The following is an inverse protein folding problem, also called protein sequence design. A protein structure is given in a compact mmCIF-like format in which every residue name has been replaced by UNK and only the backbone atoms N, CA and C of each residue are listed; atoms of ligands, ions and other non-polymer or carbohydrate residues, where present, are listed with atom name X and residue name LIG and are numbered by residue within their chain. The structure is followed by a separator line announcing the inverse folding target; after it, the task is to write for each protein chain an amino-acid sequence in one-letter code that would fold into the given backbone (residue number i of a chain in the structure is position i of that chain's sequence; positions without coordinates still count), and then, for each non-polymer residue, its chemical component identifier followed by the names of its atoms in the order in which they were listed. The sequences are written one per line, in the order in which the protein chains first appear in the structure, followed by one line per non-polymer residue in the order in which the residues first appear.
data_IF_111979501904
#
_entry.id   IF_111979501904
#
_cell.length_a   1.000
_cell.length_b   1.000
_cell.length_c   1.000
_cell.angle_alpha   90.00
_cell.angle_beta   90.00
_cell.angle_gamma   90.00
#
_symmetry.space_group_name_H-M   'P 1'
#
loop_
_entity.id
_entity.type
_entity.pdbx_description
1 polymer ?
#
# COMPACT_ATOMS: atom_id res chain seq x y z
N UNK A 1 -14.23 -0.92 -0.98
CA UNK A 1 -13.33 -0.58 0.40
C UNK A 1 -12.07 0.04 0.14
N UNK A 2 -11.84 0.91 1.11
CA UNK A 2 -10.46 1.65 1.07
C UNK A 2 -9.48 0.35 2.39
N UNK A 3 -8.34 0.17 1.64
CA UNK A 3 -7.65 -0.08 2.61
C UNK A 3 -6.51 0.30 2.67
N UNK A 4 -5.94 0.61 3.56
CA UNK A 4 -4.32 1.40 4.31
C UNK A 4 -3.26 0.03 4.19
N UNK A 5 -2.32 0.29 3.31
CA UNK A 5 -1.14 -0.61 3.18
C UNK A 5 -0.22 -0.07 3.66
N UNK A 6 0.45 -0.39 4.80
CA UNK A 6 1.71 -0.35 5.32
C UNK A 6 2.91 -0.79 4.79
N UNK A 7 3.75 -0.32 4.21
CA UNK A 7 5.12 -1.04 3.98
C UNK A 7 5.92 -1.48 4.75
N UNK A 8 6.40 -3.29 4.75
CA UNK A 8 7.97 -3.20 5.55
C UNK A 8 8.80 -4.05 5.09
N UNK A 9 10.01 -4.70 5.40
CA UNK A 9 10.58 -5.44 4.99
C UNK A 9 10.51 -6.88 5.10
N UNK A 10 10.14 -7.94 3.89
CA UNK A 10 9.67 -9.13 4.26
C UNK A 10 11.03 -9.77 5.38
N UNK A 11 12.10 -9.63 4.94
CA UNK A 11 13.16 -10.32 5.38
C UNK A 11 14.22 -8.85 6.18
N UNK A 12 15.72 -8.93 5.89
CA UNK A 12 16.48 -8.12 6.14
C UNK A 12 16.36 -6.79 5.07
N UNK A 13 16.58 -5.56 4.84
CA UNK A 13 16.49 -5.01 4.46
C UNK A 13 17.06 -5.13 3.14
N UNK A 14 16.76 -5.10 2.05
CA UNK A 14 17.75 -5.05 1.02
C UNK A 14 18.70 -4.19 0.57
N UNK A 15 19.75 -4.95 -0.15
CA UNK A 15 21.59 -3.88 -0.20
C UNK A 15 20.59 -2.79 -1.29
N UNK A 16 21.43 -1.64 -1.15
CA UNK A 16 21.20 -0.59 -2.35
C UNK A 16 21.35 -1.19 -3.67
N UNK A 17 22.11 -2.17 -4.02
CA UNK A 17 22.26 -2.89 -5.53
C UNK A 17 20.89 -3.35 -5.86
N UNK A 18 20.12 -4.39 -4.93
CA UNK A 18 18.77 -5.18 -5.05
C UNK A 18 17.88 -4.09 -5.12
N UNK A 19 17.67 -3.21 -4.46
CA UNK A 19 16.77 -1.89 -4.59
C UNK A 19 17.40 -1.49 -5.97
N UNK A 20 18.07 -0.61 -6.49
CA UNK A 20 18.52 -0.18 -7.49
C UNK A 20 18.26 -1.08 -8.77
N UNK A 21 18.17 -2.01 -8.87
CA UNK A 21 17.94 -3.38 -9.71
C UNK A 21 16.66 -3.34 -9.66
N UNK A 22 15.61 -2.90 -9.16
CA UNK A 22 14.45 -3.52 -9.03
C UNK A 22 13.35 -1.36 -8.98
N UNK A 23 13.78 -1.07 -8.63
CA UNK A 23 13.42 0.77 -8.71
C UNK A 23 12.94 1.30 -9.92
N UNK A 24 13.88 0.65 -10.72
CA UNK A 24 12.86 0.92 -12.20
C UNK A 24 12.28 0.68 -12.95
N UNK A 25 11.38 -0.85 -12.64
CA UNK A 25 10.64 -1.29 -12.44
C UNK A 25 9.26 -1.32 -11.54
N UNK A 26 9.64 -1.07 -10.33
CA UNK A 26 8.83 -0.62 -9.22
C UNK A 26 8.23 0.56 -9.75
N UNK A 27 8.98 1.86 -10.08
CA UNK A 27 8.23 3.04 -9.84
C UNK A 27 6.76 3.28 -10.81
N UNK A 28 7.15 2.93 -12.17
CA UNK A 28 6.33 2.50 -13.40
C UNK A 28 4.79 2.06 -13.22
N UNK A 29 5.59 0.33 -12.57
CA UNK A 29 4.37 -0.28 -11.75
C UNK A 29 3.15 0.36 -10.99
N UNK A 30 4.31 1.37 -10.00
CA UNK A 30 3.09 2.04 -8.64
C UNK A 30 2.85 2.99 -9.52
N UNK A 31 3.26 3.70 -10.36
CA UNK A 31 2.63 4.98 -10.71
C UNK A 31 1.04 4.51 -11.61
N UNK A 32 1.19 3.49 -12.35
CA UNK A 32 0.00 2.33 -13.29
C UNK A 32 -1.56 2.29 -12.39
N UNK A 33 -0.79 1.66 -11.37
CA UNK A 33 -1.67 1.59 -9.90
C UNK A 33 -2.05 3.04 -9.80
N UNK A 34 -1.90 3.88 -9.40
CA UNK A 34 -2.11 4.84 -9.22
C UNK A 34 -3.40 5.96 -10.07
N UNK A 35 -2.07 5.45 -11.68
CA UNK A 35 -3.49 6.51 -12.34
C UNK A 35 -4.87 5.12 -12.67
N UNK A 36 -4.60 3.98 -12.85
CA UNK A 36 -5.56 2.74 -13.06
C UNK A 36 -7.14 3.63 -11.74
N UNK A 37 -6.35 4.51 -10.60
CA UNK A 37 -7.60 4.54 -9.23
C UNK A 37 -7.54 3.19 -8.46
N UNK A 38 -6.52 2.27 -8.49
CA UNK A 38 -6.53 1.01 -7.63
C UNK A 38 -5.67 2.12 -6.25
N UNK A 39 -4.67 2.66 -6.62
CA UNK A 39 -3.90 2.86 -5.31
C UNK A 39 -4.83 4.90 -5.85
N UNK A 40 -5.44 5.40 -4.44
CA UNK A 40 -6.00 6.71 -3.74
C UNK A 40 -5.26 7.30 -4.38
N UNK A 41 -4.28 7.37 -2.98
CA UNK A 41 -2.88 8.22 -2.08
C UNK A 41 -2.34 7.55 -2.15
N UNK A 42 -0.80 8.02 -1.78
CA UNK A 42 0.30 7.54 -1.74
C UNK A 42 1.40 7.99 -0.66
N UNK A 43 2.23 7.67 0.04
CA UNK A 43 3.24 8.64 1.15
C UNK A 43 4.84 7.75 0.95
N UNK A 44 5.52 8.49 1.14
CA UNK A 44 6.63 7.73 2.07
C UNK A 44 6.69 7.78 2.77
N UNK A 45 7.22 6.90 4.11
CA UNK A 45 7.23 6.97 5.70
C UNK A 45 8.14 8.02 6.30
N UNK A 46 8.25 9.02 7.08
CA UNK A 46 9.04 9.58 7.62
C UNK A 46 9.73 8.90 8.27
N UNK A 47 9.44 8.72 8.94
CA UNK A 47 10.40 7.87 10.56
C UNK A 47 11.12 6.61 10.04
N UNK A 48 10.71 6.36 9.11
CA UNK A 48 11.58 5.17 8.39
C UNK A 48 11.60 4.81 7.08
N UNK A 49 12.30 3.97 6.51
CA UNK A 49 11.96 4.09 5.24
C UNK A 49 10.87 3.09 4.68
N UNK A 50 10.30 3.27 3.80
CA UNK A 50 9.11 2.39 3.51
C UNK A 50 8.01 3.72 2.80
N UNK A 51 6.91 3.26 2.21
CA UNK A 51 5.87 3.92 1.46
C UNK A 51 3.84 3.27 2.59
N UNK A 52 2.69 4.52 2.22
CA UNK A 52 2.15 4.13 2.83
C UNK A 52 0.95 3.84 1.45
N UNK A 53 0.29 3.13 1.37
CA UNK A 53 -0.64 3.03 -0.02
C UNK A 53 -2.33 3.05 0.74
N UNK A 54 -3.01 4.33 0.40
CA UNK A 54 -4.43 3.95 0.47
C UNK A 54 -5.10 3.36 -0.87
N UNK A 55 -5.95 2.41 -1.02
CA UNK A 55 -5.93 1.37 -2.13
C UNK A 55 -7.58 1.26 -1.75
N UNK A 56 -8.24 0.91 -2.95
CA UNK A 56 -9.47 0.51 -3.61
C UNK A 56 -9.65 -0.43 -4.24
N UNK A 57 -10.07 -1.03 -3.28
CA UNK A 57 -10.51 -2.60 -3.63
C UNK A 57 -11.63 -3.21 -3.02
N UNK A 58 -12.11 -4.36 -3.55
CA UNK A 58 -13.31 -5.02 -3.47
C UNK A 58 -13.49 -5.67 -1.48
N UNK A 59 -12.18 -5.63 -1.81
CA UNK A 59 -11.56 -6.95 -0.43
C UNK A 59 -10.61 -6.42 -0.06
N UNK A 60 -9.65 -7.00 1.27
CA UNK A 60 -8.80 -6.94 2.06
C UNK A 60 -7.78 -8.28 0.97
N UNK A 61 -8.40 -8.88 0.28
CA UNK A 61 -7.79 -9.79 -0.25
C UNK A 61 -7.56 -9.16 -1.98
N UNK A 62 -8.47 -8.70 -2.60
CA UNK A 62 -8.03 -8.02 -3.84
C UNK A 62 -7.28 -6.80 -3.51
N UNK A 63 -6.56 -6.02 -2.20
CA UNK A 63 -5.74 -5.26 -2.44
C UNK A 63 -4.37 -5.88 -2.14
N UNK A 64 -4.55 -7.00 -1.47
CA UNK A 64 -2.81 -7.91 -1.49
C UNK A 64 -2.53 -8.43 -2.61
N UNK A 65 -3.45 -8.37 -3.57
CA UNK A 65 -2.86 -8.89 -5.04
C UNK A 65 -2.56 -7.99 -5.65
N UNK A 66 -2.93 -6.60 -5.81
CA UNK A 66 -2.72 -5.82 -6.67
C UNK A 66 -1.38 -5.13 -5.69
N UNK A 67 -1.35 -5.08 -4.57
CA UNK A 67 -0.16 -4.88 -4.10
C UNK A 67 1.23 -5.76 -3.97
N UNK A 68 0.64 -6.99 -3.72
CA UNK A 68 1.79 -7.61 -3.90
C UNK A 68 2.38 -8.31 -5.28
N UNK A 69 1.31 -8.18 -6.15
CA UNK A 69 1.57 -7.79 -7.71
C UNK A 69 2.93 -6.77 -8.03
N UNK A 70 3.22 -6.07 -7.51
CA UNK A 70 4.28 -4.72 -7.58
C UNK A 70 5.79 -5.54 -7.29
N UNK A 71 6.70 -5.20 -8.34
CA UNK A 71 7.88 -6.31 -8.01
C UNK A 71 8.62 -6.23 -7.47
N UNK A 72 8.83 -5.18 -6.11
CA UNK A 72 9.59 -5.56 -4.74
C UNK A 72 8.30 -6.88 -4.04
N UNK A 73 7.16 -6.81 -4.13
CA UNK A 73 6.56 -7.63 -3.31
C UNK A 73 6.70 -9.23 -4.36
N UNK A 74 6.82 -9.07 -5.75
CA UNK A 74 7.07 -10.14 -6.30
C UNK A 74 8.38 -10.74 -6.09
N UNK A 75 9.45 -10.19 -5.98
CA UNK A 75 10.99 -10.15 -5.57
C UNK A 75 10.98 -10.93 -4.23
N UNK A 76 9.75 -10.78 -3.62
CA UNK A 76 9.98 -11.18 -1.81
C UNK A 76 10.73 -9.60 -1.17
N UNK A 77 10.85 -9.11 -1.64
CA UNK A 77 11.83 -7.69 -0.69
C UNK A 77 11.08 -7.12 0.14
N UNK A 78 9.71 -6.83 -0.03
CA UNK A 78 8.72 -6.31 0.62
C UNK A 78 7.16 -6.86 0.74
N UNK A 79 6.89 -6.33 2.33
CA UNK A 79 5.73 -6.96 2.53
C UNK A 79 4.87 -5.84 3.13
N UNK A 80 3.50 -5.90 3.12
CA UNK A 80 2.31 -5.08 4.00
C UNK A 80 1.82 -5.08 4.77
N UNK A 81 1.47 -4.37 6.14
CA UNK A 81 0.46 -4.78 6.97
C UNK A 81 -1.33 -3.85 5.89
N UNK A 82 -1.96 -4.81 6.00
CA UNK A 82 -3.09 -4.42 5.15
C UNK A 82 -4.26 -4.26 6.52
N UNK A 83 -4.96 -2.96 6.36
CA UNK A 83 -5.69 -2.49 7.04
C UNK A 83 -7.00 -1.95 6.84
N UNK A 84 -7.88 -2.35 6.16
CA UNK A 84 -9.27 -2.04 6.26
C UNK A 84 -10.14 -0.76 6.79
N UNK A 85 -10.41 -0.30 6.16
CA UNK A 85 -10.82 1.67 6.85
C UNK A 85 -11.92 1.96 6.08
N UNK A 86 -12.39 2.89 6.98
CA UNK A 86 -13.90 3.56 6.89
C UNK A 86 -14.16 4.09 8.06
N UNK A 87 -15.54 4.94 7.34
CA UNK A 87 -16.02 5.97 8.37
C UNK A 87 -15.85 5.92 9.58
N UNK A 88 -15.35 7.07 10.41
CA UNK A 88 -15.60 6.74 11.68
C UNK A 88 -17.11 6.73 12.26
N UNK A 89 -17.87 5.62 12.66
CA UNK A 89 -18.91 4.94 12.70
C UNK A 89 -19.50 5.94 13.98
N UNK A 90 -18.66 5.91 15.03
CA UNK A 90 -19.06 6.69 16.34
C UNK A 90 -19.45 8.25 16.35
N UNK A 91 -19.15 9.26 15.15
CA UNK A 91 -18.80 10.00 15.05
C UNK A 91 -20.23 10.17 13.92
N UNK A 92 -20.58 9.32 13.01
CA UNK A 92 -21.56 9.42 12.14
C UNK A 92 -22.85 9.03 13.15
N UNK A 93 -22.69 8.35 14.07
CA UNK A 93 -23.84 7.84 15.28
C UNK A 93 -24.71 9.16 15.96
N UNK A 94 -23.31 10.13 16.35
CA UNK A 94 -23.67 11.05 16.89
C UNK A 94 -24.29 12.29 16.02
N UNK A 95 -23.86 12.33 14.94
CA UNK A 95 -24.69 13.22 13.87
C UNK A 95 -25.80 12.99 14.00
N UNK A 96 -26.61 11.41 13.49
CA UNK A 96 -27.52 11.30 13.11
C UNK A 96 -28.90 11.03 14.18
N UNK A 97 -28.28 11.36 15.62
CA UNK A 97 -29.17 11.41 16.44
C UNK A 97 -29.41 13.09 16.77
N UNK A 98 -29.28 13.44 16.26
CA UNK A 98 -29.50 15.23 16.00
C UNK A 98 -30.60 15.34 15.21
#
# INVERSE_FOLDING_TARGET
MKVLCISKWAKARPSPEERDAILPKEVPATLKLYLDGVIEQMWFKLDAPGVVFLVNAESVDAAKIHVHGLPMGQAGLMDFDFIPVGPLAPLGMLIAEK
#
